data_IF_943729614260
#
_entry.id   IF_943729614260
#
_cell.length_a   1.000
_cell.length_b   1.000
_cell.length_c   1.000
_cell.angle_alpha   90.00
_cell.angle_beta   90.00
_cell.angle_gamma   90.00
#
_symmetry.space_group_name_H-M   'P 1'
#
loop_
_entity.id
_entity.type
_entity.pdbx_description
1 polymer ?
#
# COMPACT_ATOMS: atom_id res chain seq x y z
N UNK A 1 18.53 10.52 -30.76
CA UNK A 1 19.28 11.31 -29.34
C UNK A 1 20.33 10.91 -28.51
N UNK A 2 21.46 11.84 -28.23
CA UNK A 2 22.89 11.19 -28.08
C UNK A 2 22.75 10.65 -26.95
N UNK A 3 23.10 9.18 -26.75
CA UNK A 3 23.63 8.47 -25.99
C UNK A 3 25.10 9.31 -24.82
N UNK A 4 24.84 9.06 -23.20
CA UNK A 4 25.90 9.25 -22.65
C UNK A 4 27.28 8.95 -23.50
N UNK A 5 27.54 7.46 -23.90
CA UNK A 5 28.55 6.93 -24.37
C UNK A 5 29.34 7.74 -25.52
N UNK A 6 28.41 8.19 -26.33
CA UNK A 6 28.41 9.21 -27.78
C UNK A 6 29.10 10.26 -27.16
N UNK A 7 28.60 11.25 -26.30
CA UNK A 7 28.73 12.73 -25.85
C UNK A 7 30.10 12.73 -25.13
N UNK A 8 30.66 11.33 -24.70
CA UNK A 8 31.88 11.30 -23.62
C UNK A 8 33.03 11.23 -24.68
N UNK A 9 32.51 10.27 -26.02
CA UNK A 9 33.33 10.42 -26.98
C UNK A 9 33.79 11.68 -27.73
N UNK A 10 32.72 12.03 -27.98
CA UNK A 10 32.70 13.45 -29.05
C UNK A 10 33.44 14.43 -28.39
N UNK A 11 33.33 14.72 -27.19
CA UNK A 11 34.13 15.56 -26.38
C UNK A 11 35.48 15.76 -25.26
N UNK A 12 35.59 14.59 -25.66
CA UNK A 12 36.37 14.02 -24.42
C UNK A 12 35.91 14.05 -22.92
N UNK A 13 34.94 14.16 -22.83
CA UNK A 13 34.47 14.58 -21.07
C UNK A 13 34.02 13.30 -20.48
N UNK A 14 34.76 13.28 -19.29
CA UNK A 14 34.77 12.33 -18.20
C UNK A 14 33.31 12.63 -17.15
N UNK A 15 31.98 12.99 -18.03
CA UNK A 15 30.53 13.13 -17.12
C UNK A 15 29.94 12.45 -16.73
N UNK A 16 29.59 12.50 -15.70
CA UNK A 16 28.68 11.29 -15.08
C UNK A 16 27.15 11.46 -15.84
N UNK A 17 26.22 11.09 -15.58
CA UNK A 17 24.64 10.94 -15.93
C UNK A 17 24.34 11.70 -15.50
N UNK A 18 24.05 12.32 -14.49
CA UNK A 18 23.59 13.57 -13.72
C UNK A 18 24.06 15.45 -13.99
N UNK A 19 25.34 14.78 -14.31
CA UNK A 19 25.85 16.29 -15.12
C UNK A 19 25.21 16.55 -16.15
N UNK A 20 25.24 15.49 -16.96
CA UNK A 20 24.86 15.73 -18.27
C UNK A 20 23.26 15.94 -18.45
N UNK A 21 22.44 15.41 -17.34
CA UNK A 21 21.40 15.80 -16.97
C UNK A 21 20.61 17.48 -16.77
N UNK A 22 21.42 17.60 -15.59
CA UNK A 22 21.52 19.05 -15.25
C UNK A 22 21.81 19.88 -16.65
N UNK A 23 22.78 19.64 -17.61
CA UNK A 23 23.29 20.64 -18.50
C UNK A 23 21.99 20.56 -19.40
N UNK A 24 21.26 19.44 -19.85
CA UNK A 24 20.36 19.30 -20.17
C UNK A 24 19.02 20.17 -20.05
N UNK A 25 19.08 20.10 -18.45
CA UNK A 25 17.97 20.91 -18.31
C UNK A 25 18.28 22.48 -17.76
N UNK A 26 18.90 23.17 -18.03
CA UNK A 26 19.83 24.41 -17.75
C UNK A 26 19.34 25.16 -19.14
N UNK A 27 19.22 24.27 -20.19
CA UNK A 27 19.05 24.35 -21.49
C UNK A 27 17.42 25.18 -21.73
N UNK A 28 16.94 26.19 -21.87
CA UNK A 28 16.24 27.38 -22.09
C UNK A 28 15.03 26.39 -22.56
N UNK A 29 13.80 26.68 -22.41
CA UNK A 29 12.44 26.25 -23.17
C UNK A 29 12.50 26.87 -24.72
N UNK A 30 12.63 28.08 -24.68
CA UNK A 30 12.17 28.72 -25.40
C UNK A 30 13.31 28.04 -26.69
N UNK A 31 14.67 27.43 -26.30
CA UNK A 31 15.44 27.56 -27.44
C UNK A 31 15.43 25.40 -27.96
N UNK A 32 14.54 25.23 -26.74
CA UNK A 32 14.29 24.12 -27.39
C UNK A 32 13.46 23.85 -28.34
N UNK A 33 12.41 24.48 -28.14
CA UNK A 33 11.22 24.59 -28.66
C UNK A 33 11.91 25.23 -30.29
N UNK A 34 12.42 26.52 -30.59
CA UNK A 34 13.73 26.48 -31.60
C UNK A 34 14.21 25.21 -32.32
N UNK A 35 14.94 24.82 -31.54
CA UNK A 35 15.54 23.42 -32.08
C UNK A 35 14.40 22.31 -33.09
N UNK A 36 13.49 22.23 -32.40
CA UNK A 36 12.65 21.38 -32.58
C UNK A 36 11.62 21.41 -33.76
N UNK A 37 11.29 23.06 -34.10
CA UNK A 37 10.88 23.48 -35.16
C UNK A 37 11.51 23.24 -36.43
N UNK A 38 13.10 24.09 -36.07
CA UNK A 38 13.81 24.06 -37.41
C UNK A 38 14.47 22.32 -37.86
N UNK A 39 13.81 21.45 -36.92
CA UNK A 39 13.54 19.57 -37.79
C UNK A 39 12.64 19.23 -38.05
N UNK A 40 11.47 19.99 -38.17
CA UNK A 40 10.37 19.84 -38.42
C UNK A 40 10.23 19.80 -40.09
N UNK A 41 10.75 19.28 -41.17
CA UNK A 41 9.76 19.98 -42.08
C UNK A 41 8.21 19.92 -42.48
N UNK A 42 7.86 20.70 -43.23
CA UNK A 42 6.56 20.70 -43.58
C UNK A 42 5.65 19.10 -44.05
N UNK A 43 6.53 18.08 -44.14
CA UNK A 43 5.89 16.87 -44.55
C UNK A 43 6.26 15.84 -43.97
N UNK A 44 5.65 15.38 -42.71
CA UNK A 44 4.81 14.18 -42.83
C UNK A 44 3.41 14.58 -42.55
N UNK A 45 2.41 14.12 -43.14
CA UNK A 45 1.21 13.50 -42.79
C UNK A 45 1.48 12.29 -41.86
N UNK A 46 1.88 12.57 -40.79
CA UNK A 46 1.78 11.31 -39.35
C UNK A 46 0.41 11.27 -39.51
N UNK A 47 -0.15 10.20 -39.86
CA UNK A 47 -1.85 10.09 -39.51
C UNK A 47 -2.00 9.76 -38.23
N UNK A 48 -2.89 11.21 -37.78
CA UNK A 48 -2.95 11.53 -36.94
C UNK A 48 -3.46 10.88 -36.22
N UNK A 49 -3.08 9.53 -35.00
CA UNK A 49 -4.06 8.66 -34.49
C UNK A 49 -4.44 10.04 -33.45
N UNK A 50 -5.61 10.36 -33.40
CA UNK A 50 -6.34 11.03 -31.91
C UNK A 50 -6.57 10.09 -30.91
N UNK A 51 -6.39 10.44 -30.18
CA UNK A 51 -7.12 10.12 -28.66
C UNK A 51 -8.25 10.81 -28.35
N UNK A 52 -8.96 9.84 -28.39
CA UNK A 52 -10.50 10.95 -27.89
C UNK A 52 -10.88 10.30 -26.65
N UNK A 53 -10.89 10.92 -25.75
CA UNK A 53 -11.27 10.60 -24.17
C UNK A 53 -12.43 12.12 -23.52
N UNK A 54 -13.61 11.23 -23.06
CA UNK A 54 -14.51 12.60 -22.49
C UNK A 54 -14.54 14.46 -23.46
N UNK A 55 -14.50 13.93 -24.15
CA UNK A 55 -14.65 14.66 -25.33
C UNK A 55 -13.40 16.01 -25.69
N UNK A 56 -12.35 15.26 -25.72
CA UNK A 56 -11.04 15.76 -25.90
C UNK A 56 -10.40 15.08 -26.41
N UNK A 57 -9.92 15.93 -27.65
CA UNK A 57 -9.02 14.88 -28.73
C UNK A 57 -7.66 15.35 -28.94
N UNK A 58 -6.75 13.94 -28.23
CA UNK A 58 -5.52 14.76 -28.02
C UNK A 58 -4.46 14.05 -29.02
N UNK A 59 -3.72 14.89 -30.10
CA UNK A 59 -2.71 13.90 -30.77
C UNK A 59 -1.70 13.07 -29.68
N UNK A 60 -1.48 11.75 -30.27
CA UNK A 60 -0.50 11.03 -29.37
C UNK A 60 0.73 11.39 -29.31
N UNK A 61 1.62 12.03 -30.05
CA UNK A 61 2.77 12.83 -29.80
C UNK A 61 2.57 13.98 -28.74
N UNK A 62 1.33 14.25 -28.41
CA UNK A 62 1.19 14.85 -26.96
C UNK A 62 0.40 14.57 -25.79
N UNK A 63 0.51 13.23 -26.06
CA UNK A 63 -0.07 12.38 -24.52
C UNK A 63 0.80 12.29 -23.69
N UNK A 64 0.49 12.96 -22.50
CA UNK A 64 1.26 12.56 -21.22
C UNK A 64 0.81 11.32 -20.83
N UNK A 65 1.38 10.59 -19.72
CA UNK A 65 1.36 9.11 -19.14
C UNK A 65 0.04 9.33 -17.95
N UNK A 66 -0.28 10.92 -17.88
CA UNK A 66 -1.58 10.82 -17.01
C UNK A 66 -2.71 10.69 -17.66
N UNK A 67 -2.83 11.03 -18.56
CA UNK A 67 -3.71 11.01 -20.03
C UNK A 67 -4.30 9.57 -20.32
N UNK A 68 -3.08 8.81 -20.29
CA UNK A 68 -3.07 6.94 -20.41
C UNK A 68 -3.77 6.58 -19.51
N UNK A 69 -2.98 7.10 -17.95
CA UNK A 69 -3.25 6.41 -16.69
C UNK A 69 -5.35 6.76 -16.88
N UNK A 70 -5.69 8.12 -16.40
CA UNK A 70 -7.19 8.21 -16.55
C UNK A 70 -8.31 7.33 -17.56
N UNK A 71 -7.64 6.62 -18.82
CA UNK A 71 -8.21 5.34 -19.28
C UNK A 71 -7.98 4.04 -18.70
N UNK A 72 -6.99 3.82 -18.42
CA UNK A 72 -6.57 2.96 -17.47
C UNK A 72 -7.28 2.79 -15.97
N UNK A 73 -7.61 3.60 -15.62
CA UNK A 73 -8.50 3.50 -14.34
C UNK A 73 -9.89 3.53 -14.72
N UNK A 74 -10.40 3.31 -15.77
CA UNK A 74 -12.16 3.35 -15.92
C UNK A 74 -12.32 1.36 -16.01
N UNK A 75 -11.25 0.77 -16.90
CA UNK A 75 -11.17 -0.83 -16.24
C UNK A 75 -10.99 -0.93 -15.20
N UNK A 76 -11.92 -0.94 -13.97
CA UNK A 76 -11.89 -2.19 -12.93
C UNK A 76 -10.49 -1.97 -12.29
N UNK A 77 -9.84 -0.95 -11.69
CA UNK A 77 -8.75 -1.03 -10.96
C UNK A 77 -8.79 -0.63 -9.60
N UNK A 78 -9.26 -1.66 -9.09
CA UNK A 78 -9.75 -1.39 -7.33
C UNK A 78 -8.43 -0.49 -7.04
N UNK A 79 -9.45 0.71 -6.56
CA UNK A 79 -8.09 2.52 -6.38
C UNK A 79 -7.84 2.17 -5.09
N UNK A 80 -6.62 1.65 -4.37
CA UNK A 80 -6.05 2.43 -3.05
C UNK A 80 -6.18 4.15 -3.64
N UNK A 81 -6.45 4.86 -2.53
CA UNK A 81 -6.54 6.34 -2.35
C UNK A 81 -6.29 7.47 -3.76
N UNK A 82 -6.76 8.54 -3.84
CA UNK A 82 -6.94 9.60 -3.56
C UNK A 82 -7.91 10.66 -4.35
N UNK A 83 -8.99 10.75 -3.20
CA UNK A 83 -8.97 12.62 -2.90
C UNK A 83 -9.97 12.87 -1.92
N UNK A 84 -9.64 14.23 -1.32
CA UNK A 84 -10.51 15.05 -0.58
C UNK A 84 -12.25 14.79 -0.50
N UNK A 85 -12.55 14.76 0.90
CA UNK A 85 -14.03 15.45 1.08
C UNK A 85 -15.39 14.43 0.47
N UNK A 86 -16.54 14.48 1.68
CA UNK A 86 -17.59 14.52 1.93
C UNK A 86 -17.96 14.21 0.23
N UNK A 87 -18.42 12.85 0.52
CA UNK A 87 -19.50 12.17 0.10
C UNK A 87 -19.82 11.21 0.72
N UNK A 88 -21.16 10.98 1.21
CA UNK A 88 -22.18 10.42 1.92
C UNK A 88 -22.54 9.05 0.47
N UNK A 89 -22.88 7.84 0.12
CA UNK A 89 -23.95 7.96 -0.12
C UNK A 89 -23.70 6.52 -1.11
N UNK A 90 -22.34 5.32 -0.98
CA UNK A 90 -22.22 4.91 -1.81
C UNK A 90 -21.81 3.36 -1.17
N UNK A 91 -22.04 3.26 0.57
CA UNK A 91 -22.13 2.05 1.24
C UNK A 91 -22.95 1.11 0.95
N UNK A 92 -24.04 1.32 0.44
CA UNK A 92 -25.20 0.39 0.70
C UNK A 92 -25.56 -0.27 -0.76
N UNK A 93 -24.63 -0.79 -1.51
CA UNK A 93 -24.76 -1.19 -2.62
C UNK A 93 -23.58 -2.44 -3.06
N UNK A 94 -22.69 -3.08 -1.87
CA UNK A 94 -21.80 -4.04 -1.95
C UNK A 94 -22.55 -5.11 -1.00
N UNK A 95 -23.20 -5.52 -1.78
CA UNK A 95 -23.49 -6.56 -1.36
C UNK A 95 -22.68 -7.85 -1.84
N UNK A 96 -22.03 -8.58 -0.67
CA UNK A 96 -21.72 -10.35 -0.23
C UNK A 96 -21.62 -11.09 -1.64
N UNK A 97 -20.00 -11.12 -1.80
CA UNK A 97 -19.97 -12.84 -2.26
C UNK A 97 -18.14 -12.91 -1.89
N UNK A 98 -17.97 -13.79 -0.92
CA UNK A 98 -16.93 -14.41 -0.71
C UNK A 98 -15.43 -13.57 -0.17
N UNK A 99 -15.81 -13.06 0.96
CA UNK A 99 -14.39 -12.55 1.59
C UNK A 99 -13.61 -11.35 0.90
N UNK A 100 -14.26 -10.79 -0.57
CA UNK A 100 -13.69 -9.29 -0.82
C UNK A 100 -13.96 -8.31 -0.22
N UNK A 101 -15.17 -8.06 0.68
CA UNK A 101 -15.63 -6.94 0.97
C UNK A 101 -15.25 -6.35 2.30
N UNK A 102 -14.89 -7.50 3.32
CA UNK A 102 -14.13 -7.49 4.67
C UNK A 102 -12.92 -6.06 4.60
N UNK A 103 -12.49 -6.54 3.58
CA UNK A 103 -10.72 -6.19 3.37
C UNK A 103 -10.75 -4.91 2.50
N UNK A 104 -11.57 -4.59 1.51
CA UNK A 104 -12.01 -3.14 1.26
C UNK A 104 -12.42 -1.78 2.17
N UNK A 105 -13.28 -2.51 3.21
CA UNK A 105 -14.21 -1.66 4.33
C UNK A 105 -13.03 -1.49 5.34
N UNK A 106 -12.02 -2.00 5.45
CA UNK A 106 -10.99 -1.74 6.80
C UNK A 106 -9.64 -1.04 6.05
N UNK A 107 -9.67 -1.05 4.15
CA UNK A 107 -8.91 -0.60 3.87
C UNK A 107 -9.15 1.21 3.64
N UNK A 108 -9.97 1.18 3.07
CA UNK A 108 -10.67 2.52 3.05
C UNK A 108 -10.94 3.59 4.66
N UNK A 109 -10.94 3.12 5.64
CA UNK A 109 -11.40 3.69 6.84
C UNK A 109 -9.74 4.39 7.27
N UNK A 110 -8.53 3.75 6.54
CA UNK A 110 -7.47 4.14 6.77
C UNK A 110 -6.71 4.90 6.23
N UNK A 111 -6.56 6.20 7.02
CA UNK A 111 -5.37 7.27 5.95
C UNK A 111 -4.07 7.00 6.18
N UNK A 112 -3.44 6.41 6.80
CA UNK A 112 -2.21 5.79 6.87
C UNK A 112 -1.16 4.45 5.89
N UNK A 113 -0.86 5.21 5.04
CA UNK A 113 -0.62 3.99 4.11
C UNK A 113 0.19 2.63 5.11
N UNK A 114 0.91 3.15 5.93
CA UNK A 114 1.66 1.84 6.67
C UNK A 114 0.66 0.89 7.04
N UNK A 115 -0.46 0.98 7.78
CA UNK A 115 -1.37 0.51 8.48
C UNK A 115 -2.14 -0.27 7.47
N UNK A 116 -2.15 0.53 5.94
CA UNK A 116 -2.92 -0.44 4.90
C UNK A 116 -2.05 -1.49 4.26
N UNK A 117 -1.02 -0.92 4.36
CA UNK A 117 0.49 -2.02 3.91
C UNK A 117 0.31 -3.46 4.57
N UNK A 118 0.37 -2.56 5.87
CA UNK A 118 0.47 -4.25 6.75
C UNK A 118 -1.08 -5.11 6.57
N UNK A 119 -2.08 -4.25 6.67
CA UNK A 119 -3.47 -5.03 6.68
C UNK A 119 -3.50 -5.59 5.04
N UNK A 120 -2.95 -5.20 3.74
CA UNK A 120 -2.77 -6.04 3.15
C UNK A 120 -1.65 -6.98 2.79
N UNK A 121 -0.64 -6.71 3.61
CA UNK A 121 0.06 -8.48 3.38
C UNK A 121 -0.82 -9.52 4.68
N UNK A 122 -1.17 -9.05 5.49
CA UNK A 122 -1.83 -9.89 6.61
C UNK A 122 -2.89 -10.99 5.72
N UNK A 123 -4.13 -10.03 4.55
CA UNK A 123 -5.23 -11.06 4.31
C UNK A 123 -4.26 -11.36 3.07
N UNK A 124 -3.61 -10.96 2.20
CA UNK A 124 -2.72 -11.62 1.05
C UNK A 124 -1.88 -12.59 1.57
N UNK A 125 -1.87 -12.97 2.83
CA UNK A 125 -0.86 -13.95 3.16
C UNK A 125 0.49 -14.10 3.28
N UNK A 126 0.96 -13.06 3.15
CA UNK A 126 2.11 -12.61 2.46
C UNK A 126 3.25 -12.57 4.15
N UNK A 127 2.88 -12.57 4.97
CA UNK A 127 3.76 -12.09 6.56
C UNK A 127 3.97 -13.09 6.87
N UNK A 128 5.53 -13.01 7.09
CA UNK A 128 6.15 -14.03 7.78
C UNK A 128 5.83 -14.81 8.78
N UNK A 129 6.12 -16.06 8.95
CA UNK A 129 5.92 -16.67 9.83
C UNK A 129 6.69 -17.55 9.93
N UNK A 130 6.97 -18.89 10.81
CA UNK A 130 8.15 -19.78 10.50
C UNK A 130 7.52 -20.99 10.38
N UNK A 131 6.39 -21.25 9.79
CA UNK A 131 5.70 -22.30 9.10
C UNK A 131 6.27 -21.84 7.39
N UNK A 132 6.09 -20.70 7.13
CA UNK A 132 6.48 -20.34 5.92
C UNK A 132 7.70 -20.22 5.35
N UNK A 133 8.82 -19.64 6.76
CA UNK A 133 9.96 -19.34 6.60
C UNK A 133 10.55 -20.82 6.60
N UNK A 134 9.77 -21.69 6.90
CA UNK A 134 10.91 -23.43 7.09
C UNK A 134 10.46 -23.95 5.15
N UNK A 135 9.08 -23.95 5.11
CA UNK A 135 8.78 -24.30 3.57
C UNK A 135 9.55 -23.74 2.59
N UNK A 136 10.36 -22.53 2.91
CA UNK A 136 10.97 -21.68 1.90
C UNK A 136 12.68 -22.42 2.62
N UNK A 137 12.84 -22.93 3.44
CA UNK A 137 14.03 -23.31 3.79
C UNK A 137 15.10 -22.43 4.48
N UNK A 138 14.73 -21.36 4.73
CA UNK A 138 14.86 -20.04 5.79
C UNK A 138 15.02 -20.23 7.22
N UNK A 139 14.27 -21.09 7.96
CA UNK A 139 14.54 -21.76 9.41
C UNK A 139 14.59 -22.87 9.40
N UNK A 140 15.09 -23.49 10.38
CA UNK A 140 15.16 -24.72 10.75
C UNK A 140 13.88 -25.25 11.44
N UNK A 141 13.14 -24.77 11.90
CA UNK A 141 12.04 -24.62 13.03
C UNK A 141 10.52 -23.90 12.41
N UNK A 142 9.50 -25.25 12.02
CA UNK A 142 7.91 -24.17 12.26
C UNK A 142 7.78 -23.63 13.65
N UNK A 143 7.96 -23.95 14.76
CA UNK A 143 7.73 -23.38 15.66
C UNK A 143 8.18 -22.39 16.19
N UNK A 144 6.86 -21.56 17.16
CA UNK A 144 6.57 -20.37 18.23
C UNK A 144 7.30 -20.72 19.15
N UNK A 145 8.46 -19.61 19.07
CA UNK A 145 8.89 -19.31 20.15
C UNK A 145 8.98 -19.23 21.20
N UNK A 146 7.49 -18.71 21.92
CA UNK A 146 6.85 -18.53 22.73
C UNK A 146 6.19 -19.88 23.10
N UNK A 147 5.75 -20.51 22.41
CA UNK A 147 4.12 -21.60 23.01
C UNK A 147 4.59 -22.74 22.43
N UNK A 148 5.52 -22.99 21.14
CA UNK A 148 6.69 -24.25 20.77
C UNK A 148 5.11 -25.05 19.96
N UNK A 149 4.17 -24.19 19.25
CA UNK A 149 3.19 -24.23 18.62
C UNK A 149 3.45 -24.25 16.98
N UNK A 150 3.01 -24.92 16.18
CA UNK A 150 3.12 -24.18 14.73
C UNK A 150 3.18 -22.50 14.58
N UNK A 151 3.76 -22.15 13.75
CA UNK A 151 3.28 -20.57 14.22
C UNK A 151 2.94 -20.37 12.61
N UNK A 152 1.86 -20.39 12.48
CA UNK A 152 1.30 -19.90 11.98
C UNK A 152 0.44 -18.42 11.46
N UNK A 153 -0.27 -18.00 10.47
CA UNK A 153 -0.62 -16.35 10.45
C UNK A 153 -1.41 -16.62 11.26
N UNK A 154 -2.63 -17.49 11.55
CA UNK A 154 -3.62 -17.26 12.57
C UNK A 154 -3.39 -17.34 13.80
N UNK A 155 -1.87 -18.14 14.38
CA UNK A 155 -1.13 -18.65 15.03
C UNK A 155 -0.64 -16.93 15.65
N UNK A 156 0.19 -16.11 14.99
CA UNK A 156 1.10 -15.09 14.87
C UNK A 156 -0.16 -13.43 15.57
N UNK A 157 -1.51 -14.10 14.83
CA UNK A 157 -2.13 -12.82 15.08
C UNK A 157 -3.68 -13.04 16.35
N UNK A 158 -3.77 -14.60 16.59
CA UNK A 158 -4.93 -14.75 17.40
C UNK A 158 -4.22 -16.19 18.51
N UNK A 159 -4.14 -17.25 17.74
CA UNK A 159 -4.13 -18.26 18.04
C UNK A 159 -2.70 -18.37 19.66
N UNK A 160 -2.19 -17.47 19.31
CA UNK A 160 -0.60 -17.79 20.14
C UNK A 160 -0.96 -17.10 21.51
N UNK A 161 -0.93 -17.52 22.68
CA UNK A 161 -0.66 -17.65 24.27
C UNK A 161 -0.49 -16.21 24.63
N UNK A 162 0.39 -15.62 24.29
CA UNK A 162 0.82 -14.30 24.56
C UNK A 162 -0.28 -13.51 23.88
N UNK A 163 -0.37 -13.48 22.72
CA UNK A 163 -1.46 -12.29 21.83
C UNK A 163 -2.71 -13.02 22.21
N UNK A 164 -3.14 -13.96 22.56
CA UNK A 164 -4.67 -14.08 23.38
C UNK A 164 -4.50 -13.42 24.57
N UNK A 165 -3.68 -13.46 25.56
CA UNK A 165 -3.13 -12.34 26.65
C UNK A 165 -3.22 -10.97 26.59
N UNK A 166 -2.89 -10.57 25.28
CA UNK A 166 -2.77 -9.01 24.83
C UNK A 166 -4.59 -9.16 24.44
N UNK A 167 -5.01 -9.51 23.05
CA UNK A 167 -6.75 -9.25 23.43
C UNK A 167 -7.32 -9.08 24.28
N UNK A 168 -6.66 -10.07 25.10
CA UNK A 168 -8.31 -9.52 26.38
C UNK A 168 -7.84 -8.60 26.96
N UNK A 169 -6.72 -8.04 26.99
CA UNK A 169 -6.29 -6.46 27.87
C UNK A 169 -6.96 -5.55 27.02
N UNK A 170 -6.44 -5.84 25.90
CA UNK A 170 -7.19 -4.95 24.82
C UNK A 170 -8.85 -4.67 24.99
N UNK A 171 -9.19 -5.67 24.93
CA UNK A 171 -11.06 -5.99 24.94
C UNK A 171 -11.45 -5.25 26.07
N UNK A 172 -10.56 -5.28 27.45
CA UNK A 172 -10.46 -4.91 28.80
C UNK A 172 -10.48 -3.62 29.02
N UNK A 173 -9.38 -3.14 27.96
CA UNK A 173 -9.02 -1.09 28.11
C UNK A 173 -10.41 -0.85 27.61
N UNK A 174 -10.69 -1.54 26.24
CA UNK A 174 -12.06 -0.94 25.15
C UNK A 174 -13.11 -0.91 26.27
N UNK A 175 -13.75 -1.84 27.14
CA UNK A 175 -14.74 -1.74 28.20
C UNK A 175 -14.79 -0.85 29.14
N UNK A 176 -12.97 -0.56 29.87
CA UNK A 176 -12.90 0.78 30.45
C UNK A 176 -13.10 1.91 29.99
N UNK A 177 -13.12 2.30 28.66
CA UNK A 177 -12.89 3.65 27.86
C UNK A 177 -14.19 3.97 27.49
N UNK A 178 -14.63 2.74 27.05
CA UNK A 178 -15.76 2.87 26.17
C UNK A 178 -17.47 2.49 27.02
N UNK A 179 -16.89 1.50 27.81
CA UNK A 179 -18.37 1.16 28.50
C UNK A 179 -18.64 -0.19 28.40
N UNK A 180 -18.14 -0.55 26.94
CA UNK A 180 -18.70 -1.64 26.20
C UNK A 180 -17.85 -3.02 25.94
N UNK A 181 -18.90 -3.87 26.30
CA UNK A 181 -18.11 -5.30 26.05
C UNK A 181 -18.00 -5.93 24.81
N UNK A 182 -16.65 -6.00 24.07
CA UNK A 182 -16.38 -6.38 23.07
C UNK A 182 -15.86 -7.95 23.08
N UNK A 183 -16.01 -8.96 22.27
CA UNK A 183 -15.75 -9.83 22.34
C UNK A 183 -14.91 -10.23 20.51
N UNK A 184 -13.76 -9.93 20.76
CA UNK A 184 -12.82 -10.23 19.83
C UNK A 184 -12.71 -12.09 19.71
N UNK A 185 -13.02 -12.27 18.22
CA UNK A 185 -12.68 -13.98 17.48
C UNK A 185 -11.40 -13.58 16.70
N UNK A 186 -10.82 -14.87 16.32
CA UNK A 186 -10.33 -14.81 15.18
C UNK A 186 -10.66 -14.35 13.57
N UNK A 187 -11.60 -14.19 12.94
CA UNK A 187 -12.10 -13.91 12.33
C UNK A 187 -12.30 -12.30 12.18
N UNK A 188 -12.88 -11.96 13.24
CA UNK A 188 -12.95 -10.25 13.87
C UNK A 188 -11.45 -9.81 13.70
N UNK A 189 -10.52 -10.54 14.69
CA UNK A 189 -9.14 -9.89 14.38
C UNK A 189 -8.81 -10.05 12.96
N UNK A 190 -8.34 -10.73 12.40
CA UNK A 190 -7.90 -11.02 11.07
C UNK A 190 -8.69 -9.97 9.95
N UNK A 191 -9.87 -9.85 9.59
CA UNK A 191 -10.41 -9.47 8.96
C UNK A 191 -11.09 -8.07 9.30
N UNK A 192 -11.26 -7.55 10.62
CA UNK A 192 -12.01 -6.89 11.29
C UNK A 192 -13.68 -7.36 11.52
N UNK A 193 -14.09 -5.89 12.43
CA UNK A 193 -15.34 -5.93 12.22
C UNK A 193 -16.37 -5.79 11.43
N UNK A 194 -17.43 -6.44 11.32
CA UNK A 194 -18.49 -5.88 10.18
C UNK A 194 -19.45 -5.35 10.69
N UNK A 195 -19.30 -3.93 11.13
CA UNK A 195 -20.46 -2.82 11.36
C UNK A 195 -19.88 -1.62 11.21
N UNK A 196 -20.48 -0.44 10.85
CA UNK A 196 -20.21 0.92 10.46
C UNK A 196 -20.17 2.02 11.71
N UNK A 197 -20.43 1.16 12.79
CA UNK A 197 -20.77 1.90 14.61
C UNK A 197 -19.21 1.65 15.05
N UNK A 198 -18.16 0.56 14.14
CA UNK A 198 -17.24 0.03 14.92
C UNK A 198 -15.91 0.53 14.41
N UNK A 199 -15.88 1.62 13.38
CA UNK A 199 -14.40 1.94 13.32
C UNK A 199 -13.50 2.32 13.58
N UNK A 200 -13.76 3.08 14.96
CA UNK A 200 -12.47 3.34 15.91
C UNK A 200 -12.32 1.61 16.32
N UNK A 201 -13.11 0.88 16.56
CA UNK A 201 -12.60 -0.45 17.06
C UNK A 201 -11.39 -1.28 15.91
N UNK A 202 -12.03 -1.11 14.63
CA UNK A 202 -11.02 -1.63 13.94
C UNK A 202 -9.63 -0.63 13.42
N UNK A 203 -10.10 0.61 13.49
CA UNK A 203 -8.85 1.30 13.59
C UNK A 203 -7.88 0.76 14.80
N UNK A 204 -8.22 0.45 16.11
CA UNK A 204 -7.56 -0.38 17.23
C UNK A 204 -7.05 -1.50 16.64
N UNK A 205 -7.65 -2.39 16.60
CA UNK A 205 -7.29 -3.79 15.92
C UNK A 205 -6.43 -3.89 14.84
N UNK A 206 -6.37 -2.86 14.01
CA UNK A 206 -5.19 -2.57 12.93
C UNK A 206 -4.12 -2.20 13.16
N UNK A 207 -3.82 -0.96 13.97
CA UNK A 207 -3.01 -0.67 14.76
C UNK A 207 -1.86 -1.62 16.06
N UNK A 208 -3.11 -2.44 16.38
CA UNK A 208 -2.69 -3.45 17.36
C UNK A 208 -1.82 -4.67 17.04
N UNK A 209 -2.44 -5.06 15.03
CA UNK A 209 -1.65 -6.00 14.69
C UNK A 209 -0.52 -5.40 13.88
N UNK A 210 -0.43 -4.25 13.76
CA UNK A 210 0.71 -3.37 13.17
C UNK A 210 1.74 -3.29 13.86
N UNK A 211 1.73 -3.41 15.36
CA UNK A 211 2.30 -3.30 16.73
C UNK A 211 3.00 -4.77 16.77
N UNK A 212 1.89 -5.65 16.94
CA UNK A 212 2.44 -7.12 16.65
C UNK A 212 3.11 -8.06 16.17
N UNK A 213 3.27 -7.14 14.47
CA UNK A 213 4.13 -7.43 13.80
C UNK A 213 5.48 -7.00 14.16
N UNK A 214 5.14 -5.89 14.04
CA UNK A 214 6.33 -4.84 14.44
C UNK A 214 7.39 -5.40 15.30
N UNK A 215 6.95 -5.67 16.87
CA UNK A 215 7.77 -6.57 17.49
C UNK A 215 8.41 -7.52 17.28
N UNK A 216 7.70 -8.32 16.40
CA UNK A 216 8.26 -9.89 15.86
C UNK A 216 9.12 -9.54 14.80
N UNK A 217 9.09 -9.11 14.10
CA UNK A 217 10.31 -7.98 13.38
C UNK A 217 11.15 -7.53 13.69
N UNK A 218 11.23 -6.84 14.42
CA UNK A 218 12.49 -6.18 15.32
C UNK A 218 12.88 -7.28 16.73
N UNK A 219 12.55 -8.34 16.91
CA UNK A 219 13.05 -9.01 17.85
C UNK A 219 13.16 -8.35 19.19
N UNK A 220 12.41 -7.56 19.33
CA UNK A 220 12.12 -7.02 20.60
C UNK A 220 11.57 -7.70 21.51
N UNK A 221 12.59 -7.57 23.00
CA UNK A 221 11.73 -8.10 24.21
C UNK A 221 10.55 -8.45 24.04
N UNK A 222 9.65 -9.14 24.15
CA UNK A 222 7.80 -9.74 23.32
C UNK A 222 7.21 -9.27 24.69
N UNK A 223 7.89 -9.00 26.21
CA UNK A 223 7.73 -8.34 27.34
C UNK A 223 6.85 -6.63 26.72
N UNK A 224 7.18 -6.16 26.17
CA UNK A 224 6.64 -4.82 25.52
C UNK A 224 5.37 -4.95 24.13
N UNK A 225 4.64 -6.32 24.50
CA UNK A 225 3.40 -6.15 23.67
C UNK A 225 2.18 -5.80 24.96
N UNK A 226 2.65 -5.02 25.68
CA UNK A 226 1.35 -4.59 26.51
C UNK A 226 0.81 -3.35 25.63
N UNK A 227 -0.54 -3.04 26.38
CA UNK A 227 -1.50 -2.22 25.94
C UNK A 227 -1.03 -0.74 26.39
N UNK A 228 -0.07 -0.79 27.30
CA UNK A 228 0.58 0.71 27.81
C UNK A 228 1.61 1.44 26.77
N UNK A 229 2.27 0.50 26.03
CA UNK A 229 2.95 0.92 24.86
C UNK A 229 2.16 0.68 24.01
N UNK A 230 1.18 0.32 23.30
CA UNK A 230 -0.04 0.58 22.57
C UNK A 230 -0.81 2.08 22.66
N UNK A 231 -0.84 2.56 23.66
CA UNK A 231 -1.46 3.84 23.99
C UNK A 231 -0.28 5.05 24.49
N UNK A 232 0.58 5.20 24.10
CA UNK A 232 1.98 6.11 23.86
C UNK A 232 1.35 6.61 22.46
N UNK A 233 1.13 6.13 21.48
CA UNK A 233 0.81 6.71 20.14
C UNK A 233 -0.52 6.93 20.22
#
# INVERSE_FOLDING_TARGET
MLSRDAINQKYNLNVTFVDILSIKLAIPHDWKDLLLQQHMSPNSNSFGFVFEHENKKIPISKLFAKDVYSLLSIREVFLLFHDKVGKKVLIQKLVMKNGKICIHWLLNVLLESKLQASQYKILHRIVSHNYLLEKYKLSETNECASCKEIETIDHNFFECTEIKQFWREVSNWWNFVFGVIIFLNKDSVIFGVWNSDYLVLNYCILQAKYDINYVKITQLDRLLISVQAFLKF
#
